data_IF_202551853710
#
_entry.id   IF_202551853710
#
_cell.length_a   1.000
_cell.length_b   1.000
_cell.length_c   1.000
_cell.angle_alpha   90.00
_cell.angle_beta   90.00
_cell.angle_gamma   90.00
#
_symmetry.space_group_name_H-M   'P 1'
#
loop_
_entity.id
_entity.type
_entity.pdbx_description
1 polymer ?
#
# COMPACT_ATOMS: atom_id res chain seq x y z
N UNK A 1 27.54 -6.65 -15.56
CA UNK A 1 27.46 -6.11 -14.78
C UNK A 1 26.36 -5.40 -14.41
N UNK A 2 25.00 -6.06 -13.87
CA UNK A 2 24.34 -4.97 -12.93
C UNK A 2 24.51 -4.08 -12.01
N UNK A 3 24.58 -2.59 -12.41
CA UNK A 3 24.81 -2.06 -10.87
C UNK A 3 23.55 -1.09 -10.90
N UNK A 4 23.96 -0.54 -9.48
CA UNK A 4 22.83 0.62 -9.02
C UNK A 4 22.28 1.45 -10.18
N UNK A 5 23.81 2.05 -10.50
CA UNK A 5 23.16 3.28 -12.02
C UNK A 5 22.41 2.27 -12.95
N UNK A 6 22.37 1.58 -13.14
CA UNK A 6 22.00 0.63 -14.52
C UNK A 6 20.08 1.03 -14.26
N UNK A 7 20.20 0.69 -12.71
CA UNK A 7 18.43 0.86 -12.50
C UNK A 7 17.90 2.16 -12.23
N UNK A 8 18.83 3.10 -11.43
CA UNK A 8 18.39 4.53 -11.14
C UNK A 8 18.47 5.24 -12.57
N UNK A 9 19.21 5.38 -13.27
CA UNK A 9 19.42 6.14 -14.51
C UNK A 9 19.90 5.20 -15.51
N UNK A 10 19.23 4.47 -16.39
CA UNK A 10 19.36 3.54 -17.27
C UNK A 10 19.61 4.40 -18.46
N UNK A 11 20.71 3.32 -19.39
CA UNK A 11 21.20 4.57 -20.54
C UNK A 11 19.97 4.28 -21.67
N UNK A 12 19.89 5.08 -22.46
CA UNK A 12 19.52 4.81 -23.67
C UNK A 12 19.50 4.16 -24.34
N UNK A 13 20.34 3.22 -24.62
CA UNK A 13 20.81 1.93 -25.50
C UNK A 13 20.34 0.79 -24.91
N UNK A 14 19.13 0.53 -23.99
CA UNK A 14 18.80 -0.70 -22.72
C UNK A 14 17.93 -1.06 -24.26
N UNK A 15 18.29 -2.43 -24.22
CA UNK A 15 17.36 -3.85 -25.16
C UNK A 15 16.10 -3.72 -24.38
N UNK A 16 15.17 -4.10 -25.52
CA UNK A 16 13.75 -4.29 -24.60
C UNK A 16 13.88 -5.43 -23.14
N UNK A 17 14.79 -6.53 -23.47
CA UNK A 17 14.63 -7.04 -22.04
C UNK A 17 15.21 -6.72 -21.20
N UNK A 18 16.69 -6.12 -21.59
CA UNK A 18 16.89 -5.20 -20.22
C UNK A 18 15.97 -4.44 -19.56
N UNK A 19 15.20 -3.57 -20.36
CA UNK A 19 14.04 -2.72 -19.63
C UNK A 19 13.07 -3.48 -18.82
N UNK A 20 12.69 -4.48 -19.27
CA UNK A 20 12.05 -5.30 -18.79
C UNK A 20 12.56 -6.01 -17.34
N UNK A 21 13.87 -6.64 -17.36
CA UNK A 21 14.03 -7.02 -16.12
C UNK A 21 14.43 -5.79 -15.41
N UNK A 22 14.79 -4.80 -16.05
CA UNK A 22 14.97 -3.46 -14.50
C UNK A 22 13.87 -3.30 -14.22
N UNK A 23 12.90 -3.37 -15.36
CA UNK A 23 11.24 -2.89 -14.39
C UNK A 23 10.77 -3.78 -13.35
N UNK A 24 11.58 -5.16 -13.55
CA UNK A 24 11.08 -5.99 -12.19
C UNK A 24 11.86 -6.23 -11.05
N UNK A 25 12.90 -5.35 -11.42
CA UNK A 25 13.77 -5.58 -10.20
C UNK A 25 13.34 -3.98 -9.41
N UNK A 26 12.99 -3.12 -10.32
CA UNK A 26 12.60 -1.70 -9.78
C UNK A 26 11.37 -1.94 -8.77
N UNK A 27 10.27 -2.71 -8.94
CA UNK A 27 8.86 -3.53 -8.79
C UNK A 27 9.58 -4.37 -6.97
N UNK A 28 10.63 -5.18 -7.71
CA UNK A 28 11.15 -5.34 -6.37
C UNK A 28 11.63 -4.33 -5.02
N UNK A 29 12.46 -3.62 -5.68
CA UNK A 29 12.92 -2.20 -4.65
C UNK A 29 11.71 -1.50 -4.51
N UNK A 30 10.74 -0.89 -4.97
CA UNK A 30 9.86 -0.34 -4.80
C UNK A 30 8.74 -1.33 -3.18
N UNK A 31 8.82 -2.34 -3.11
CA UNK A 31 8.23 -3.27 -2.51
C UNK A 31 8.41 -3.46 -1.39
N UNK A 32 10.17 -3.00 -0.99
CA UNK A 32 10.85 -2.92 0.25
C UNK A 32 10.65 -1.50 0.45
N UNK A 33 10.86 -0.39 -0.44
CA UNK A 33 11.82 0.71 0.00
C UNK A 33 10.36 1.61 0.36
N UNK A 34 10.20 2.76 1.23
CA UNK A 34 9.65 3.26 1.87
C UNK A 34 9.43 4.12 0.55
N UNK A 35 7.81 4.28 0.57
CA UNK A 35 7.63 4.98 -0.86
C UNK A 35 6.27 5.24 -1.19
N UNK A 36 6.15 6.66 -0.95
CA UNK A 36 5.30 7.66 -0.63
C UNK A 36 3.66 7.18 -0.42
N UNK A 37 2.81 7.14 -0.65
CA UNK A 37 1.40 7.04 -0.22
C UNK A 37 0.97 4.77 -0.08
N UNK A 38 2.14 4.26 -1.38
CA UNK A 38 1.94 2.73 -1.51
C UNK A 38 2.97 1.86 -0.60
N UNK A 39 3.74 2.80 0.54
CA UNK A 39 3.88 1.75 1.12
C UNK A 39 3.47 1.59 2.74
N UNK A 40 2.40 2.41 2.88
CA UNK A 40 1.79 1.71 3.94
C UNK A 40 0.57 0.91 3.66
N UNK A 41 0.49 1.01 2.68
CA UNK A 41 -0.44 0.08 1.95
C UNK A 41 -0.24 -1.36 1.50
N UNK A 42 0.91 -1.34 0.94
CA UNK A 42 1.97 -2.63 0.67
C UNK A 42 2.53 -3.42 1.88
N UNK A 43 2.74 -2.40 2.86
CA UNK A 43 3.19 -3.15 4.40
C UNK A 43 1.87 -3.64 4.93
N UNK A 44 1.09 -3.07 4.92
CA UNK A 44 -0.25 -3.75 5.70
C UNK A 44 -0.95 -4.45 5.01
N UNK A 45 -0.80 -5.16 3.29
CA UNK A 45 -0.54 -6.39 2.54
C UNK A 45 -0.12 -7.27 3.28
N UNK A 46 0.88 -7.16 3.01
CA UNK A 46 2.51 -7.83 3.33
C UNK A 46 2.16 -8.52 4.84
N UNK A 47 1.92 -8.06 5.97
CA UNK A 47 1.25 -8.22 7.30
C UNK A 47 0.58 -8.86 7.78
N UNK A 48 -0.78 -7.98 6.69
CA UNK A 48 -2.00 -8.72 7.31
C UNK A 48 -2.77 -9.42 6.52
N UNK A 49 -2.16 -9.70 5.19
CA UNK A 49 -2.86 -10.46 4.02
C UNK A 49 -1.58 -11.91 3.72
N UNK A 50 -0.44 -11.31 3.20
CA UNK A 50 0.51 -12.50 2.85
C UNK A 50 1.16 -13.39 4.37
N UNK A 51 0.62 -12.84 5.08
CA UNK A 51 1.67 -13.43 6.80
C UNK A 51 0.84 -14.67 6.93
N UNK A 52 -0.46 -14.84 6.46
CA UNK A 52 -1.04 -16.48 6.45
C UNK A 52 -1.62 -16.79 5.36
N UNK A 53 -2.07 -18.22 4.97
CA UNK A 53 -2.31 -19.18 3.53
C UNK A 53 -3.58 -18.24 3.67
N UNK A 54 -4.68 -17.95 4.44
CA UNK A 54 -6.46 -17.68 4.76
C UNK A 54 -6.11 -16.22 3.95
N UNK A 55 -5.10 -15.30 3.82
CA UNK A 55 -5.04 -13.90 3.43
C UNK A 55 -4.35 -13.74 2.62
N UNK A 56 -3.45 -14.68 1.76
CA UNK A 56 -2.89 -14.60 0.50
C UNK A 56 -3.75 -14.53 -0.82
N UNK A 57 -4.67 -14.72 -0.47
CA UNK A 57 -5.92 -14.66 -1.61
C UNK A 57 -6.28 -13.22 -1.67
N UNK A 58 -6.52 -12.27 -1.01
CA UNK A 58 -6.76 -11.31 -0.72
C UNK A 58 -5.50 -10.42 -0.82
N UNK A 59 -4.18 -10.64 -0.43
CA UNK A 59 -3.00 -9.83 -0.97
C UNK A 59 -2.49 -10.47 -2.63
N UNK A 60 -2.86 -11.61 -3.12
CA UNK A 60 -2.99 -11.28 -4.60
C UNK A 60 -3.73 -10.50 -5.11
N UNK A 61 -5.13 -10.62 -4.71
CA UNK A 61 -6.18 -9.88 -5.42
C UNK A 61 -5.90 -8.57 -5.72
N UNK A 62 -5.21 -7.68 -4.05
CA UNK A 62 -4.91 -6.33 -4.09
C UNK A 62 -3.20 -6.46 -5.40
N UNK A 63 -2.52 -7.18 -4.87
CA UNK A 63 -1.23 -7.07 -6.28
C UNK A 63 -1.81 -6.90 -7.70
N UNK A 64 -3.13 -7.91 -8.06
CA UNK A 64 -3.41 -7.77 -9.42
C UNK A 64 -3.94 -6.61 -9.80
N UNK A 65 -4.81 -6.10 -8.65
CA UNK A 65 -5.10 -4.41 -9.25
C UNK A 65 -4.55 -3.72 -8.95
N UNK A 66 -2.92 -3.27 -8.46
CA UNK A 66 -1.77 -2.69 -8.50
C UNK A 66 -1.39 -3.13 -10.17
N UNK A 67 -1.10 -4.25 -10.47
CA UNK A 67 -0.54 -4.55 -11.49
C UNK A 67 -1.31 -3.88 -12.78
N UNK A 68 -2.15 -4.02 -12.90
CA UNK A 68 -3.47 -3.67 -13.91
C UNK A 68 -3.27 -2.22 -14.11
N UNK A 69 -3.67 -1.77 -12.94
CA UNK A 69 -3.07 0.04 -12.89
C UNK A 69 -1.75 0.27 -13.78
N UNK A 70 -0.91 -0.15 -12.57
CA UNK A 70 0.78 0.11 -13.61
C UNK A 70 0.81 -0.56 -15.15
N UNK A 71 -0.10 -1.23 -15.69
CA UNK A 71 0.38 -1.45 -16.72
C UNK A 71 -0.46 -0.12 -17.67
N UNK A 72 -1.53 -0.16 -17.13
CA UNK A 72 -2.78 1.29 -18.04
C UNK A 72 -1.57 2.16 -17.74
N UNK A 73 -0.75 2.57 -16.71
CA UNK A 73 -0.13 3.90 -16.53
C UNK A 73 0.95 3.74 -17.12
N UNK A 74 1.66 2.76 -17.51
CA UNK A 74 2.83 2.74 -18.28
C UNK A 74 2.16 2.78 -19.57
N UNK A 75 1.09 2.20 -20.36
CA UNK A 75 0.98 2.33 -21.63
C UNK A 75 0.44 4.08 -21.39
N UNK A 76 -0.34 4.64 -21.00
CA UNK A 76 -0.75 6.19 -20.99
C UNK A 76 0.50 6.97 -20.75
N UNK A 77 1.96 6.74 -20.11
CA UNK A 77 3.17 7.12 -19.91
C UNK A 77 4.06 7.00 -21.44
N UNK A 78 3.91 5.94 -22.15
CA UNK A 78 3.78 5.90 -23.65
C UNK A 78 3.40 6.80 -24.57
N UNK A 79 2.19 6.87 -24.19
CA UNK A 79 1.17 7.33 -25.23
C UNK A 79 1.61 8.96 -24.97
N UNK A 80 2.02 9.59 -23.66
CA UNK A 80 2.37 10.95 -23.90
C UNK A 80 1.73 11.75 -22.53
N UNK A 81 1.51 10.87 -21.84
CA UNK A 81 0.92 11.00 -20.15
C UNK A 81 1.69 11.94 -19.24
N UNK A 82 3.04 12.33 -19.56
CA UNK A 82 3.82 13.25 -19.09
C UNK A 82 3.81 15.30 -18.75
N UNK A 83 2.90 15.35 -20.35
CA UNK A 83 2.48 16.58 -20.46
C UNK A 83 1.25 17.27 -19.81
N UNK A 84 0.50 15.92 -19.42
CA UNK A 84 -1.02 16.18 -18.21
C UNK A 84 -0.27 16.41 -17.29
N UNK A 85 0.85 15.61 -16.49
CA UNK A 85 1.71 15.56 -15.37
C UNK A 85 1.95 16.84 -14.49
N UNK A 86 2.81 17.36 -15.83
CA UNK A 86 3.73 18.57 -15.37
C UNK A 86 3.20 19.68 -15.82
N UNK A 87 1.87 19.64 -16.11
CA UNK A 87 0.93 20.75 -16.61
C UNK A 87 0.01 21.11 -15.09
N UNK A 88 -0.41 19.39 -14.44
CA UNK A 88 -1.94 19.63 -13.21
C UNK A 88 -1.22 19.65 -11.94
N UNK A 89 0.00 19.15 -12.12
CA UNK A 89 0.19 18.74 -10.40
C UNK A 89 -0.89 18.21 -9.65
N UNK A 90 -0.80 16.58 -9.78
CA UNK A 90 -2.41 15.55 -9.48
C UNK A 90 -1.83 15.24 -7.87
N UNK A 91 -0.48 15.31 -7.52
CA UNK A 91 -0.04 14.60 -6.39
C UNK A 91 -1.01 15.08 -5.32
N UNK A 92 -1.26 15.97 -5.10
CA UNK A 92 -2.20 16.37 -3.12
C UNK A 92 -3.48 15.79 -3.98
N UNK A 93 -4.26 15.49 -4.88
CA UNK A 93 -5.20 15.44 -5.28
C UNK A 93 -5.17 13.96 -5.40
N UNK A 94 -3.89 12.63 -5.81
CA UNK A 94 -4.07 11.48 -5.45
C UNK A 94 -4.11 10.94 -3.91
N UNK A 95 -2.90 11.75 -3.37
CA UNK A 95 -3.10 11.81 -1.90
C UNK A 95 -4.46 12.03 -1.17
N UNK A 96 -5.28 12.44 -1.28
CA UNK A 96 -6.61 12.32 -0.83
C UNK A 96 -7.64 11.57 -1.38
N UNK A 97 -7.75 10.99 -2.68
CA UNK A 97 -8.37 9.87 -2.76
C UNK A 97 -7.76 8.54 -2.41
N UNK A 98 -6.42 8.40 -2.71
CA UNK A 98 -5.73 7.15 -2.08
C UNK A 98 -6.30 6.63 -0.25
N UNK A 99 -6.07 7.88 0.59
CA UNK A 99 -6.23 8.03 1.43
C UNK A 99 -7.26 8.09 2.10
N UNK A 100 -8.46 8.11 1.56
CA UNK A 100 -9.33 7.80 1.77
C UNK A 100 -9.97 6.59 1.77
N UNK A 101 -9.52 6.15 0.79
CA UNK A 101 -9.67 4.59 0.28
C UNK A 101 -9.03 3.66 1.41
N UNK A 102 -7.88 3.88 1.61
CA UNK A 102 -6.85 3.55 3.21
C UNK A 102 -7.73 3.76 4.49
N UNK A 103 -8.58 4.62 4.72
CA UNK A 103 -9.14 5.14 5.94
C UNK A 103 -10.46 4.03 5.71
N UNK A 104 -11.21 3.88 4.79
CA UNK A 104 -12.37 3.30 4.70
C UNK A 104 -11.89 1.47 4.73
N UNK A 105 -10.70 1.40 3.81
CA UNK A 105 -10.48 -0.12 4.37
C UNK A 105 -10.12 -0.52 5.19
N UNK A 106 -9.39 0.50 6.15
CA UNK A 106 -8.73 0.66 7.30
C UNK A 106 -10.11 0.42 8.52
N UNK A 107 -11.11 1.59 8.62
CA UNK A 107 -12.34 1.33 9.07
C UNK A 107 -13.20 -0.05 8.84
N UNK A 108 -13.24 -0.47 8.21
CA UNK A 108 -13.77 -2.03 7.45
C UNK A 108 -13.08 -2.97 8.19
N UNK A 109 -11.98 -2.99 8.43
CA UNK A 109 -11.21 -3.92 8.79
C UNK A 109 -11.29 -3.69 10.63
N UNK A 110 -11.26 -2.71 11.36
CA UNK A 110 -11.26 -2.01 12.51
C UNK A 110 -13.22 -2.56 13.39
N UNK A 111 -13.93 -2.35 12.27
CA UNK A 111 -15.12 -2.46 13.05
C UNK A 111 -16.12 -3.08 12.28
N UNK A 112 -15.57 -3.64 11.33
CA UNK A 112 -16.78 -5.34 10.75
C UNK A 112 -17.85 -4.79 9.90
N UNK A 113 -18.38 -3.26 9.38
CA UNK A 113 -19.03 -2.66 8.66
C UNK A 113 -18.17 -1.63 7.94
N UNK A 114 -18.84 -1.83 6.50
CA UNK A 114 -18.25 -0.80 5.55
C UNK A 114 -19.21 0.76 6.32
N UNK A 115 -18.16 1.74 5.69
CA UNK A 115 -18.62 3.30 6.17
C UNK A 115 -20.14 3.25 5.30
N UNK A 116 -21.50 3.45 5.33
CA UNK A 116 -22.54 3.79 4.84
C UNK A 116 -22.27 5.36 4.73
N UNK A 117 -22.12 5.34 3.58
CA UNK A 117 -22.21 6.77 2.82
C UNK A 117 -23.64 6.78 2.43
N UNK A 118 -24.85 7.52 2.60
CA UNK A 118 -25.89 6.92 2.92
C UNK A 118 -26.00 7.86 1.35
N UNK A 119 -25.56 7.69 0.21
CA UNK A 119 -25.82 7.74 -0.90
C UNK A 119 -26.91 7.59 -2.04
N UNK A 120 -27.54 6.08 -1.02
CA UNK A 120 -29.24 5.73 -1.87
C UNK A 120 -29.95 6.77 -0.68
N UNK A 121 -29.35 7.37 -0.14
CA UNK A 121 -30.47 7.91 0.87
C UNK A 121 -30.58 9.44 -0.14
N UNK A 122 -29.65 10.35 -0.80
CA UNK A 122 -29.17 11.09 -1.62
C UNK A 122 -29.82 11.18 -2.93
N UNK A 123 -30.17 9.60 -3.74
CA UNK A 123 -30.54 9.27 -4.88
C UNK A 123 -31.58 8.92 -4.69
N UNK A 124 -32.70 8.97 -3.97
CA UNK A 124 -33.95 8.41 -3.80
C UNK A 124 -34.38 7.07 -3.82
N UNK A 125 -33.22 6.24 -3.57
CA UNK A 125 -32.99 4.39 -3.66
C UNK A 125 -34.38 3.68 -2.13
N UNK A 126 -34.77 3.28 -3.09
CA UNK A 126 -35.65 2.81 -1.56
C UNK A 126 -34.98 2.20 -0.63
N UNK A 127 -35.12 1.94 0.68
CA UNK A 127 -34.21 1.34 1.53
C UNK A 127 -34.23 -0.55 1.37
N UNK A 128 -33.44 -0.92 0.82
CA UNK A 128 -33.52 -2.31 0.57
C UNK A 128 -32.86 -3.09 1.85
N UNK A 129 -32.50 -2.61 2.88
CA UNK A 129 -32.04 -3.51 4.21
C UNK A 129 -32.32 -3.03 5.13
N UNK A 130 -32.86 -3.98 6.21
CA UNK A 130 -33.48 -3.75 7.46
C UNK A 130 -32.46 -3.19 8.24
N UNK A 131 -33.21 -2.26 8.96
CA UNK A 131 -32.77 -1.43 10.78
C UNK A 131 -32.55 -2.67 11.46
N UNK A 132 -31.98 -3.23 10.90
CA UNK A 132 -31.52 -4.73 12.23
C UNK A 132 -29.63 -4.87 12.40
N UNK A 133 -28.85 -3.56 11.88
CA UNK A 133 -27.75 -3.78 12.04
C UNK A 133 -27.30 -3.51 13.57
N UNK A 134 -28.30 -5.17 14.68
CA UNK A 134 -27.74 -4.94 15.68
C UNK A 134 -25.98 -4.07 16.33
N UNK A 135 -26.51 -3.06 16.76
CA UNK A 135 -25.68 -2.87 17.93
C UNK A 135 -24.72 -3.74 18.76
N UNK A 136 -23.84 -4.75 18.25
CA UNK A 136 -22.94 -5.74 18.81
C UNK A 136 -22.47 -4.81 20.17
N UNK A 137 -22.44 -5.03 21.11
CA UNK A 137 -22.21 -4.27 21.99
C UNK A 137 -20.19 -4.11 21.47
N UNK A 138 -19.59 -2.69 21.65
CA UNK A 138 -17.93 -2.43 21.21
C UNK A 138 -17.30 -3.58 21.77
N UNK A 139 -17.52 -4.56 22.97
CA UNK A 139 -16.69 -5.24 23.55
C UNK A 139 -16.69 -6.89 22.93
N UNK A 140 -17.73 -6.86 21.84
CA UNK A 140 -17.94 -8.16 21.18
C UNK A 140 -16.82 -7.91 20.11
N UNK A 141 -16.79 -6.79 19.58
CA UNK A 141 -16.08 -6.17 18.33
C UNK A 141 -14.66 -6.19 18.55
N UNK A 142 -14.40 -6.33 19.27
CA UNK A 142 -12.51 -5.84 19.59
C UNK A 142 -11.73 -7.36 19.68
N UNK A 143 -12.94 -8.04 18.92
CA UNK A 143 -12.02 -9.51 19.42
C UNK A 143 -12.31 -10.42 17.84
N UNK A 144 -12.88 -9.39 17.15
CA UNK A 144 -13.57 -10.05 15.31
C UNK A 144 -13.53 -9.19 14.43
N UNK A 145 -11.65 -9.35 13.97
CA UNK A 145 -10.88 -8.83 12.95
C UNK A 145 -11.10 -9.40 11.66
N UNK A 146 -11.92 -8.56 10.75
CA UNK A 146 -12.57 -9.38 9.72
C UNK A 146 -11.10 -9.20 8.81
N UNK A 147 -11.84 -10.36 7.69
CA UNK A 147 -10.87 -10.60 6.52
C UNK A 147 -11.02 -9.38 4.93
N UNK A 148 -10.14 -9.15 4.80
CA UNK A 148 -10.44 -8.16 3.01
C UNK A 148 -11.27 -8.66 2.28
N UNK A 149 -12.57 -8.27 1.94
CA UNK A 149 -13.08 -8.80 0.72
C UNK A 149 -11.84 -8.70 -0.80
N UNK A 150 -12.15 -9.45 -1.31
CA UNK A 150 -11.63 -9.94 -2.73
C UNK A 150 -11.91 -8.81 -3.33
N UNK A 151 -13.34 -8.51 -3.60
CA UNK A 151 -13.18 -7.11 -4.37
C UNK A 151 -12.54 -5.98 -3.55
N UNK A 152 -12.84 -5.61 -2.66
CA UNK A 152 -12.55 -4.26 -1.41
C UNK A 152 -10.92 -4.26 -2.00
N UNK A 153 -9.99 -5.60 -2.31
CA UNK A 153 -8.72 -6.00 -2.38
C UNK A 153 -8.40 -5.22 -3.63
N UNK A 154 -8.92 -5.58 -4.44
CA UNK A 154 -8.85 -5.65 -6.15
C UNK A 154 -9.07 -3.64 -6.32
N UNK A 155 -9.47 -2.89 -5.78
CA UNK A 155 -10.26 -1.85 -6.11
C UNK A 155 -9.47 -1.01 -5.27
N UNK A 156 -8.78 -1.44 -4.35
CA UNK A 156 -8.08 -1.14 -3.19
C UNK A 156 -6.47 -0.87 -4.06
N UNK A 157 -5.68 -1.68 -4.52
CA UNK A 157 -4.80 -2.68 -5.55
C UNK A 157 -4.79 -1.67 -6.49
N UNK A 158 -5.82 -1.59 -6.73
CA UNK A 158 -6.24 -0.77 -8.70
C UNK A 158 -6.01 1.10 -8.05
N UNK A 159 -6.81 1.43 -7.47
CA UNK A 159 -6.15 3.07 -6.97
C UNK A 159 -4.98 3.59 -6.25
N UNK A 160 -4.74 2.45 -5.08
CA UNK A 160 -3.40 2.94 -4.88
C UNK A 160 -2.00 2.75 -5.97
N UNK A 161 -1.97 2.45 -7.03
CA UNK A 161 -1.35 2.27 -8.02
C UNK A 161 -1.27 3.63 -8.97
N UNK A 162 -2.41 4.75 -8.48
CA UNK A 162 -2.12 5.88 -9.38
C UNK A 162 -1.03 7.36 -9.34
N UNK A 163 -0.15 6.87 -7.84
CA UNK A 163 0.38 8.24 -7.49
C UNK A 163 1.90 7.80 -8.00
N UNK A 164 2.90 8.98 -7.87
CA UNK A 164 4.29 9.03 -8.76
C UNK A 164 4.91 9.09 -7.38
N UNK A 165 5.51 8.21 -6.64
CA UNK A 165 6.91 8.07 -6.37
C UNK A 165 7.80 7.91 -7.60
N UNK A 166 9.53 8.39 -6.89
CA UNK A 166 10.32 8.34 -8.17
C UNK A 166 10.22 7.04 -9.02
N UNK A 167 10.02 5.66 -8.30
CA UNK A 167 10.06 4.69 -9.15
C UNK A 167 9.31 4.54 -9.92
N UNK A 168 7.98 4.81 -9.89
CA UNK A 168 6.85 5.17 -10.60
C UNK A 168 7.07 5.64 -12.07
N UNK A 169 8.18 7.16 -11.78
CA UNK A 169 8.53 7.96 -12.54
C UNK A 169 9.28 7.57 -13.81
N UNK A 170 10.24 6.98 -12.85
CA UNK A 170 11.12 6.12 -13.76
C UNK A 170 10.57 4.65 -14.78
N UNK A 171 9.48 4.18 -14.40
CA UNK A 171 8.92 3.22 -15.31
C UNK A 171 7.58 3.55 -16.07
N UNK A 172 7.35 4.81 -15.81
CA UNK A 172 5.92 5.41 -16.43
C UNK A 172 6.74 6.90 -17.80
N UNK A 173 8.03 7.23 -17.30
CA UNK A 173 8.22 8.48 -17.96
C UNK A 173 10.02 7.89 -18.56
N UNK A 174 10.75 7.28 -18.28
CA UNK A 174 11.60 6.81 -18.65
C UNK A 174 11.77 5.68 -19.38
N UNK A 175 10.95 4.65 -18.78
CA UNK A 175 11.36 3.05 -19.86
C UNK A 175 10.53 2.91 -20.27
N UNK A 176 8.76 2.83 -20.37
CA UNK A 176 7.93 2.80 -20.76
C UNK A 176 7.86 3.54 -21.94
N UNK A 177 8.50 5.15 -22.63
CA UNK A 177 8.46 5.76 -23.37
C UNK A 177 9.44 4.74 -24.51
N UNK A 178 10.10 4.20 -24.03
CA UNK A 178 11.21 3.67 -24.90
C UNK A 178 10.84 2.56 -24.98
N UNK A 179 9.92 1.88 -25.25
CA UNK A 179 9.50 0.33 -25.46
C UNK A 179 8.89 0.64 -27.48
N UNK A 180 8.62 -0.46 -27.77
CA UNK A 180 8.66 -0.50 -29.44
C UNK A 180 7.39 0.10 -29.84
N UNK A 181 6.27 -0.27 -28.90
CA UNK A 181 4.89 -0.09 -28.72
C UNK A 181 4.49 -0.18 -27.34
N UNK A 182 3.04 0.40 -27.58
CA UNK A 182 1.97 0.76 -26.39
C UNK A 182 1.84 -1.08 -25.38
N UNK A 183 1.89 -1.49 -26.34
CA UNK A 183 2.11 -3.00 -24.72
C UNK A 183 3.33 -3.62 -24.69
N UNK A 184 3.89 -3.46 -25.04
CA UNK A 184 5.51 -3.72 -24.62
C UNK A 184 5.83 -2.54 -23.09
N UNK A 185 5.13 -1.67 -23.28
CA UNK A 185 5.19 -0.47 -22.69
C UNK A 185 4.26 -0.60 -21.29
N UNK A 186 2.85 -1.47 -22.02
CA UNK A 186 1.83 -2.28 -20.34
C UNK A 186 2.89 -3.71 -19.73
N UNK A 187 3.49 -3.81 -20.53
CA UNK A 187 4.67 -4.84 -19.89
C UNK A 187 5.43 -5.10 -19.06
N UNK A 188 5.75 -3.40 -19.45
CA UNK A 188 6.91 -2.20 -17.84
C UNK A 188 6.29 -2.21 -16.82
N UNK A 189 4.61 -1.88 -16.62
CA UNK A 189 4.11 -1.81 -15.77
C UNK A 189 3.41 -3.22 -14.79
N UNK A 190 3.56 -4.14 -15.78
CA UNK A 190 3.47 -5.58 -15.20
C UNK A 190 4.51 -6.52 -14.70
N UNK A 191 5.35 -6.22 -15.21
CA UNK A 191 6.33 -6.46 -14.78
C UNK A 191 6.84 -5.87 -13.25
N UNK A 192 6.40 -4.56 -12.89
CA UNK A 192 6.86 -3.64 -12.14
C UNK A 192 6.00 -4.42 -10.80
N UNK A 193 4.66 -4.43 -11.07
CA UNK A 193 3.50 -4.67 -10.21
C UNK A 193 3.79 -6.53 -9.69
N UNK A 194 4.28 -7.27 -10.83
CA UNK A 194 4.67 -8.47 -10.33
C UNK A 194 6.15 -8.38 -9.45
N UNK A 195 7.13 -7.61 -9.41
CA UNK A 195 8.24 -7.53 -8.56
C UNK A 195 7.81 -7.00 -7.09
N UNK A 196 6.99 -6.38 -7.42
CA UNK A 196 6.34 -5.84 -5.75
C UNK A 196 5.47 -6.41 -5.13
N UNK A 197 4.70 -7.27 -6.06
CA UNK A 197 3.91 -8.70 -5.27
C UNK A 197 5.24 -9.28 -5.22
N UNK A 198 6.17 -10.21 -5.65
CA UNK A 198 7.21 -10.74 -5.13
C UNK A 198 7.97 -10.65 -4.12
N UNK A 199 7.93 -9.43 -4.35
CA UNK A 199 8.72 -8.36 -2.43
C UNK A 199 7.83 -8.34 -1.21
N UNK A 200 6.55 -8.33 -1.60
CA UNK A 200 5.56 -8.13 -0.63
C UNK A 200 5.42 -9.43 -0.27
N UNK A 201 5.32 -11.17 -0.77
CA UNK A 201 5.46 -12.63 -0.43
C UNK A 201 6.11 -12.18 0.32
N UNK A 202 7.45 -11.73 0.00
CA UNK A 202 8.87 -12.43 1.03
C UNK A 202 8.97 -11.49 2.19
N UNK A 203 7.99 -10.35 2.26
CA UNK A 203 8.14 -9.23 3.53
C UNK A 203 7.12 -10.40 4.39
N UNK A 204 6.00 -10.64 3.86
CA UNK A 204 5.08 -11.45 4.90
C UNK A 204 5.22 -12.42 5.09
N UNK A 205 5.95 -13.18 4.42
CA UNK A 205 6.52 -14.49 4.57
C UNK A 205 7.59 -14.37 5.75
N UNK A 206 8.85 -13.58 6.19
CA UNK A 206 9.77 -13.31 6.83
C UNK A 206 8.82 -13.37 7.86
N UNK A 207 7.33 -11.70 7.67
CA UNK A 207 6.98 -11.31 9.14
C UNK A 207 6.45 -13.17 9.91
N UNK A 208 5.87 -13.57 9.34
CA UNK A 208 4.98 -14.91 9.87
C UNK A 208 6.35 -15.92 10.35
N UNK A 209 7.20 -15.34 9.77
CA UNK A 209 8.68 -16.67 10.30
C UNK A 209 8.96 -15.89 11.89
N UNK A 210 9.24 -14.67 11.58
CA UNK A 210 9.63 -14.37 13.24
C UNK A 210 8.70 -14.63 14.17
N UNK A 211 7.28 -14.23 13.34
CA UNK A 211 5.90 -14.97 14.73
C UNK A 211 6.45 -16.20 15.20
N UNK A 212 6.92 -17.06 14.46
CA UNK A 212 6.59 -18.28 14.46
C UNK A 212 7.75 -19.00 15.09
N UNK A 213 9.01 -18.38 15.07
CA UNK A 213 9.82 -18.77 15.99
C UNK A 213 9.91 -17.53 17.14
N UNK A 214 8.81 -16.82 17.52
CA UNK A 214 8.58 -16.44 18.97
C UNK A 214 7.21 -17.20 19.19
N UNK A 215 7.01 -18.41 18.95
CA UNK A 215 6.19 -19.27 19.52
C UNK A 215 4.46 -18.92 19.37
N UNK A 216 4.25 -17.93 18.56
CA UNK A 216 3.20 -17.45 18.13
C UNK A 216 2.25 -18.61 17.85
N UNK A 217 0.60 -18.77 17.87
CA UNK A 217 -0.05 -19.50 17.03
C UNK A 217 -0.34 -18.51 15.73
N UNK A 218 -0.89 -19.97 15.09
CA UNK A 218 -1.28 -19.15 13.62
C UNK A 218 -2.45 -17.90 13.62
N UNK A 219 -3.83 -17.99 14.59
CA UNK A 219 -4.28 -17.36 14.99
C UNK A 219 -4.26 -15.87 15.75
N UNK A 220 -2.91 -16.32 16.53
CA UNK A 220 -2.32 -14.57 16.96
C UNK A 220 -1.71 -14.16 15.95
N UNK A 221 -0.61 -14.87 14.85
CA UNK A 221 -0.26 -14.05 14.02
C UNK A 221 -1.15 -13.17 13.07
N UNK A 222 -2.31 -13.97 12.80
CA UNK A 222 -3.22 -13.38 11.95
C UNK A 222 -3.84 -12.34 12.79
N UNK A 223 -3.73 -12.15 14.30
CA UNK A 223 -4.47 -11.43 14.63
C UNK A 223 -3.67 -9.93 15.01
N UNK A 224 -2.37 -10.00 15.14
CA UNK A 224 -0.80 -9.48 15.02
C UNK A 224 -1.29 -8.43 13.62
N UNK A 225 -1.10 -9.43 12.75
CA UNK A 225 -0.76 -8.77 11.08
C UNK A 225 -2.20 -7.91 10.88
N UNK A 226 -3.68 -8.36 10.97
CA UNK A 226 -4.70 -7.58 10.49
C UNK A 226 -4.99 -6.29 11.46
N UNK A 227 -4.51 -6.09 12.67
CA UNK A 227 -4.75 -5.24 13.91
C UNK A 227 -3.69 -4.65 13.26
N UNK A 228 -2.68 -4.61 12.60
CA UNK A 228 -1.70 -3.92 11.84
C UNK A 228 -1.89 -3.16 10.95
N UNK A 229 -2.73 -4.11 10.29
CA UNK A 229 -2.77 -3.59 8.69
C UNK A 229 -3.70 -2.51 8.86
N UNK A 230 -4.77 -2.98 9.59
CA UNK A 230 -5.63 -1.67 9.97
C UNK A 230 -5.60 -0.94 10.52
N UNK A 231 -4.69 -0.53 11.31
CA UNK A 231 -4.41 0.84 12.23
C UNK A 231 -3.56 1.46 11.23
N UNK A 232 -2.74 0.80 10.43
CA UNK A 232 -1.98 1.42 9.65
C UNK A 232 -2.93 2.66 8.06
N UNK A 233 -3.93 1.29 7.99
CA UNK A 233 -4.60 1.90 6.92
C UNK A 233 -5.43 2.75 7.69
N UNK A 234 -5.57 2.57 8.66
CA UNK A 234 -7.00 3.48 9.17
C UNK A 234 -6.34 4.94 9.53
N UNK A 235 -5.14 5.05 10.56
CA UNK A 235 -4.42 5.80 10.57
C UNK A 235 -3.70 6.93 9.65
N UNK A 236 -3.17 6.30 8.74
CA UNK A 236 -2.19 6.77 7.38
C UNK A 236 -3.13 6.82 6.96
N UNK A 237 -4.67 6.66 6.59
CA UNK A 237 -5.51 7.22 5.54
C UNK A 237 -5.88 8.80 5.92
N UNK A 238 -6.51 8.76 7.36
CA UNK A 238 -6.33 10.06 7.68
C UNK A 238 -5.41 10.97 7.56
N UNK A 239 -3.64 10.56 7.86
CA UNK A 239 -2.87 11.71 7.40
C UNK A 239 -2.72 11.51 5.93
N UNK A 240 -2.64 10.91 4.85
CA UNK A 240 -2.59 11.18 3.53
C UNK A 240 -4.20 12.19 2.78
N UNK A 241 -5.28 11.82 3.79
CA UNK A 241 -6.30 12.89 3.43
C UNK A 241 -5.84 14.10 3.27
N UNK A 242 -5.90 14.40 4.91
CA UNK A 242 -5.33 15.75 5.52
C UNK A 242 -3.98 16.08 4.57
N UNK A 243 -2.79 15.44 4.27
CA UNK A 243 -1.57 16.02 4.17
C UNK A 243 -1.79 16.36 2.50
N UNK A 244 -2.64 15.41 2.13
CA UNK A 244 -3.18 15.33 0.24
C UNK A 244 -4.17 17.14 0.26
N UNK A 245 -4.82 17.30 1.37
CA UNK A 245 -5.69 18.58 1.01
C UNK A 245 -4.74 19.59 1.37
N UNK A 246 -3.72 19.45 2.27
CA UNK A 246 -3.01 20.45 2.22
C UNK A 246 -2.04 20.91 0.87
N UNK A 247 -1.49 20.10 0.32
CA UNK A 247 -0.57 20.03 -0.76
C UNK A 247 -1.44 20.44 -1.88
N UNK A 248 -2.99 20.02 -1.69
CA UNK A 248 -3.91 20.62 -3.14
C UNK A 248 -3.88 22.24 -2.52
N UNK A 249 -4.00 22.73 -1.62
CA UNK A 249 -4.11 24.36 -0.96
C UNK A 249 -2.96 25.07 -0.87
N UNK A 250 -1.35 24.37 -1.04
CA UNK A 250 -0.55 25.23 -0.51
C UNK A 250 0.50 23.90 -1.60
N UNK A 251 0.98 24.10 -2.90
CA UNK A 251 1.29 22.89 -3.89
C UNK A 251 3.02 23.50 -3.40
N UNK A 252 3.57 24.46 -2.81
CA UNK A 252 4.69 25.01 -2.78
C UNK A 252 5.35 24.06 -1.41
N UNK A 253 4.92 23.34 -0.53
CA UNK A 253 5.17 22.51 0.32
C UNK A 253 5.75 21.54 -0.19
N UNK A 254 5.28 21.06 -1.57
CA UNK A 254 6.64 20.53 -2.11
C UNK A 254 7.68 20.17 -2.30
N UNK A 255 8.23 21.58 -2.46
CA UNK A 255 9.57 21.63 -2.87
C UNK A 255 10.31 21.90 -1.54
N UNK A 256 9.84 21.83 -0.09
CA UNK A 256 10.67 21.40 0.98
C UNK A 256 11.54 19.93 1.30
N UNK A 257 12.60 19.79 0.68
CA UNK A 257 13.56 18.51 0.42
C UNK A 257 15.02 18.83 0.77
N UNK A 258 15.17 17.87 1.68
CA UNK A 258 16.86 18.12 2.06
C UNK A 258 17.70 17.05 1.54
N UNK A 259 18.61 17.33 0.93
CA UNK A 259 19.18 15.92 0.26
C UNK A 259 19.87 15.24 1.18
N UNK A 260 19.50 13.89 1.10
CA UNK A 260 20.66 12.97 1.79
C UNK A 260 21.92 11.83 1.28
N UNK A 261 21.88 12.66 -0.04
CA UNK A 261 22.97 12.34 -0.65
C UNK A 261 23.21 10.80 -0.94
N UNK A 262 22.15 10.03 -1.02
CA UNK A 262 21.72 8.63 -1.34
C UNK A 262 21.10 8.84 -2.59
N UNK A 263 21.26 7.67 -3.59
CA UNK A 263 21.24 7.88 -4.92
C UNK A 263 19.78 7.23 -5.18
N UNK A 264 19.50 6.87 -4.24
CA UNK A 264 17.63 5.85 -4.37
C UNK A 264 16.90 6.61 -4.04
N UNK A 265 15.47 6.50 -5.47
CA UNK A 265 14.59 7.47 -5.04
C UNK A 265 13.58 6.70 -3.49
N UNK A 266 13.15 8.03 -3.19
CA UNK A 266 12.59 8.40 -1.90
C UNK A 266 13.47 8.11 -0.76
N UNK A 267 14.56 8.10 -0.77
CA UNK A 267 16.02 7.76 -0.11
C UNK A 267 16.64 9.32 -0.38
N UNK A 268 16.44 9.70 -1.53
CA UNK A 268 17.82 10.65 -1.66
C UNK A 268 17.13 12.11 -0.97
N UNK A 269 16.30 12.03 -0.57
CA UNK A 269 15.76 13.27 0.30
C UNK A 269 14.87 13.10 1.04
N UNK A 270 14.81 13.66 2.06
CA UNK A 270 14.02 13.79 3.24
C UNK A 270 12.73 15.36 3.07
N UNK A 271 11.62 14.55 2.64
CA UNK A 271 10.80 15.42 2.47
C UNK A 271 9.68 15.12 2.77
N UNK A 272 8.45 16.23 2.68
CA UNK A 272 6.86 15.57 3.00
C UNK A 272 6.66 13.98 3.11
N UNK A 273 6.80 13.61 1.55
CA UNK A 273 6.49 11.88 1.59
C UNK A 273 7.49 11.02 2.57
N UNK A 274 8.77 11.26 2.47
CA UNK A 274 9.09 10.57 3.71
C UNK A 274 8.96 10.86 4.77
N UNK A 275 8.68 11.63 5.61
CA UNK A 275 8.08 12.14 7.07
C UNK A 275 6.54 11.54 7.48
N UNK A 276 5.47 11.60 6.05
CA UNK A 276 4.48 10.98 6.01
C UNK A 276 4.36 9.07 6.06
N UNK A 277 5.60 8.54 5.37
CA UNK A 277 6.06 7.32 5.28
C UNK A 277 6.32 6.75 7.04
N UNK A 278 7.37 7.68 7.09
CA UNK A 278 7.84 7.27 8.66
C UNK A 278 6.56 7.92 10.01
N UNK A 279 6.07 8.38 9.95
CA UNK A 279 5.20 8.47 10.74
C UNK A 279 4.05 7.53 10.19
N UNK A 280 3.68 7.36 9.53
CA UNK A 280 2.88 5.95 9.24
C UNK A 280 3.31 4.78 9.52
N UNK A 281 4.22 4.31 8.93
CA UNK A 281 4.76 2.82 9.12
C UNK A 281 5.53 2.75 10.24
N UNK A 282 6.19 3.47 10.33
CA UNK A 282 7.57 3.97 11.80
C UNK A 282 6.75 4.53 12.62
N UNK A 283 6.19 4.57 12.84
CA UNK A 283 5.24 5.26 14.45
C UNK A 283 4.14 4.66 14.41
N UNK A 284 2.69 4.47 13.52
CA UNK A 284 1.91 3.93 13.76
C UNK A 284 1.92 2.41 13.49
N UNK A 285 2.38 1.99 12.40
CA UNK A 285 2.54 0.66 11.88
C UNK A 285 3.36 -0.50 13.05
N UNK A 286 4.55 -0.25 13.23
CA UNK A 286 5.27 -0.34 13.80
C UNK A 286 4.92 -0.85 15.67
N UNK A 287 4.43 1.00 15.83
CA UNK A 287 4.04 0.62 17.55
C UNK A 287 2.73 -0.07 17.49
N UNK A 288 1.65 0.27 16.53
CA UNK A 288 0.63 -1.36 16.08
C UNK A 288 1.01 -2.59 16.75
N UNK A 289 2.06 -2.92 15.94
CA UNK A 289 2.44 -4.41 15.71
C UNK A 289 2.79 -4.88 17.35
N UNK A 290 3.47 -4.01 18.20
CA UNK A 290 4.30 -3.91 18.76
C UNK A 290 2.92 -4.21 19.95
N UNK A 291 2.40 -3.07 20.40
CA UNK A 291 1.14 -3.21 20.87
C UNK A 291 0.02 -4.39 21.00
N UNK A 292 -0.03 -4.65 19.72
CA UNK A 292 -1.02 -6.06 19.39
C UNK A 292 -0.36 -7.30 20.17
N UNK A 293 1.43 -7.29 19.76
CA UNK A 293 2.10 -8.45 20.25
C UNK A 293 2.23 -8.33 21.39
N UNK A 294 2.44 -7.30 22.10
CA UNK A 294 2.59 -7.51 23.56
C UNK A 294 1.29 -7.81 24.23
N UNK A 295 0.17 -7.76 23.80
CA UNK A 295 -1.44 -7.78 23.96
C UNK A 295 -1.95 -9.09 24.07
N UNK A 296 -1.05 -9.93 22.93
CA UNK A 296 -1.38 -11.63 23.01
C UNK A 296 -0.43 -11.95 23.65
N UNK A 297 0.94 -11.55 24.05
CA UNK A 297 2.10 -12.44 25.14
C UNK A 297 1.44 -12.11 26.67
N UNK A 298 0.79 -11.07 27.01
CA UNK A 298 0.08 -10.54 28.18
C UNK A 298 -0.82 -12.12 28.32
N UNK A 299 -1.89 -11.94 27.18
CA UNK A 299 -3.21 -12.54 27.58
C UNK A 299 -2.60 -14.37 27.73
N UNK A 300 -1.70 -14.55 26.96
CA UNK A 300 -1.21 -15.77 27.39
C UNK A 300 -0.67 -16.03 28.43
N UNK A 301 0.02 -14.90 29.08
CA UNK A 301 1.04 -15.45 30.66
C UNK A 301 -0.72 -15.66 31.26
N UNK A 302 -1.54 -14.45 31.18
CA UNK A 302 -2.74 -14.72 31.93
C UNK A 302 -3.33 -16.06 31.96
N UNK A 303 -3.74 -16.57 30.99
CA UNK A 303 -4.51 -18.24 30.82
C UNK A 303 -3.62 -18.98 31.89
N UNK A 304 -2.04 -19.12 31.47
CA UNK A 304 -1.33 -20.22 32.62
C UNK A 304 -1.00 -19.94 33.66
N UNK A 305 -1.23 -18.31 34.39
CA UNK A 305 -1.37 -17.61 36.00
C UNK A 305 -2.39 -17.87 36.53
N UNK A 306 -3.56 -17.69 35.64
CA UNK A 306 -4.71 -18.53 35.99
C UNK A 306 -5.01 -20.16 36.69
N UNK A 307 -3.60 -21.04 36.62
CA UNK A 307 -3.95 -22.23 36.82
C UNK A 307 -3.12 -22.45 38.06
N UNK A 308 -3.26 -21.48 38.88
CA UNK A 308 -3.08 -21.83 40.11
C UNK A 308 -3.78 -21.40 41.42
#
# INVERSE_FOLDING_TARGET
MFSISLLLNPPESLSVFMILLVSLILGMLHGITPDEHTWPITFSYSVGSYSTRGGMKAGFTFSAGFTVQRAILTSLGFLGLAYFYEKYNLDGYVYIVVGIVMLIVGYYILRGTDPHIPIDKLLGGSVHHSARAERVPMQEVENTIRPIPMRMALVHGFIAGWGFGGFATIITFILAPRMPNVYYAALVGVLFGVGTMVMQVIIGALFATIMRIKKLSVDQIKYIGQSTSARTLYYGGIAFAVIGAVIAAFPSIESYAISTGNPVPNLNSLDLATFLVILVVGVIGLGSMYRSYRKVVRSARKAIGVAK
#
